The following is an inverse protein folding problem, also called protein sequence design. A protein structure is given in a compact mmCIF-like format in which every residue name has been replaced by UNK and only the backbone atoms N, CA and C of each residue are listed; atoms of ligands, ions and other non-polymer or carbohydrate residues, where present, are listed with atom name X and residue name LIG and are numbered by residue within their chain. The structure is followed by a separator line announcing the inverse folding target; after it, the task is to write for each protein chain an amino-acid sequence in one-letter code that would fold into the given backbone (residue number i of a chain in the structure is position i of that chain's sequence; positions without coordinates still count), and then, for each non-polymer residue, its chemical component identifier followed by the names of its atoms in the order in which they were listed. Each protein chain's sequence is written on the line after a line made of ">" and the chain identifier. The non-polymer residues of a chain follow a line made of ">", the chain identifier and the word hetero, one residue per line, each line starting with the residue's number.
data_IF_320712761084
#
_entry.id   IF_320712761084
#
_cell.length_a   1.000
_cell.length_b   1.000
_cell.length_c   1.000
_cell.angle_alpha   90.00
_cell.angle_beta   90.00
_cell.angle_gamma   90.00
#
_symmetry.space_group_name_H-M   'P 1'
#
loop_
_entity.id
_entity.type
_entity.pdbx_description
1 polymer ?
#
# COMPACT_ATOMS: atom_id res chain seq x y z
N UNK A 1 37.37 11.95 0.32
CA UNK A 1 36.43 11.15 0.54
C UNK A 1 35.62 11.39 -0.79
N UNK A 2 35.15 10.35 -1.14
CA UNK A 2 34.88 10.74 -2.67
C UNK A 2 33.50 10.96 -3.02
N UNK A 3 32.82 12.44 -3.33
CA UNK A 3 31.53 12.33 -3.70
C UNK A 3 30.47 11.67 -3.91
N UNK A 4 31.19 11.00 -5.24
CA UNK A 4 30.47 10.41 -5.53
C UNK A 4 30.04 8.77 -4.77
N UNK A 5 31.10 8.41 -3.59
CA UNK A 5 30.41 7.43 -2.73
C UNK A 5 29.36 8.29 -1.78
N UNK A 6 29.65 8.97 -1.41
CA UNK A 6 28.67 9.70 -0.35
C UNK A 6 27.05 9.91 -1.06
N UNK A 7 27.00 10.22 -2.99
CA UNK A 7 26.11 10.41 -3.36
C UNK A 7 25.38 8.82 -3.89
N UNK A 8 25.85 7.88 -4.07
CA UNK A 8 25.19 6.58 -3.99
C UNK A 8 24.73 6.34 -2.98
N UNK A 9 25.29 6.59 -1.53
CA UNK A 9 24.64 6.53 -0.65
C UNK A 9 23.65 7.03 -0.51
N UNK A 10 23.60 8.42 -0.82
CA UNK A 10 22.40 9.19 -0.32
C UNK A 10 21.50 8.60 -1.12
N UNK A 11 21.63 8.36 -2.11
CA UNK A 11 20.44 7.89 -3.60
C UNK A 11 19.80 6.33 -2.58
N UNK A 12 20.81 5.36 -2.32
CA UNK A 12 20.34 4.14 -2.08
C UNK A 12 19.95 4.38 -0.60
N UNK A 13 19.72 5.25 0.41
CA UNK A 13 18.91 5.68 1.58
C UNK A 13 17.38 6.39 1.08
N UNK A 14 17.70 6.88 -0.06
CA UNK A 14 16.31 7.85 -0.02
C UNK A 14 15.10 6.59 -0.71
N UNK A 15 16.09 5.72 -1.67
CA UNK A 15 15.32 4.63 -2.63
C UNK A 15 14.73 3.53 -1.23
N UNK A 16 15.28 3.18 -0.35
CA UNK A 16 14.76 2.63 0.51
C UNK A 16 13.63 2.81 1.61
N UNK A 17 13.83 4.65 2.03
CA UNK A 17 12.50 5.47 2.34
C UNK A 17 11.17 5.36 1.43
N UNK A 18 11.97 5.76 0.02
CA UNK A 18 10.62 5.73 -0.44
C UNK A 18 9.81 4.23 -0.97
N UNK A 19 10.30 3.23 -0.66
CA UNK A 19 9.64 1.89 -0.46
C UNK A 19 9.57 1.39 0.50
N UNK A 20 9.98 2.06 1.46
CA UNK A 20 8.88 1.80 2.91
C UNK A 20 7.54 2.67 2.82
N UNK A 21 7.79 4.03 2.62
CA UNK A 21 6.40 4.61 2.12
C UNK A 21 5.36 3.82 1.76
N UNK A 22 5.79 3.21 0.45
CA UNK A 22 4.85 2.94 -0.74
C UNK A 22 4.31 1.18 0.11
N UNK A 23 5.24 0.61 0.75
CA UNK A 23 4.71 -0.12 2.02
C UNK A 23 3.79 0.28 2.81
N UNK A 24 4.06 1.12 3.60
CA UNK A 24 3.10 1.50 4.46
C UNK A 24 1.63 1.73 3.74
N UNK A 25 1.76 2.50 2.59
CA UNK A 25 0.69 2.75 1.62
C UNK A 25 -0.46 1.56 1.09
N UNK A 26 0.27 1.13 0.43
CA UNK A 26 -0.31 -0.61 0.41
C UNK A 26 -0.96 -1.28 1.14
N UNK A 27 -0.26 -1.12 2.83
CA UNK A 27 -0.32 -2.14 4.09
C UNK A 27 -1.62 -0.95 4.46
N UNK A 28 -1.54 -0.07 4.25
CA UNK A 28 -3.00 1.23 4.81
C UNK A 28 -4.30 0.94 4.21
N UNK A 29 -3.98 0.56 2.78
CA UNK A 29 -4.88 0.45 1.59
C UNK A 29 -5.57 -0.83 1.73
N UNK A 30 -4.87 -1.89 1.86
CA UNK A 30 -5.38 -3.17 2.40
C UNK A 30 -6.10 -3.04 3.34
N UNK A 31 -5.59 -2.40 4.91
CA UNK A 31 -6.21 -2.48 5.79
C UNK A 31 -8.12 -2.23 5.74
N UNK A 32 -7.82 -1.24 5.28
CA UNK A 32 -8.87 -0.21 5.05
C UNK A 32 -10.08 -1.06 4.06
N UNK A 33 -9.48 -1.38 3.15
CA UNK A 33 -10.09 -2.46 2.01
C UNK A 33 -10.55 -3.61 2.67
N UNK A 34 -9.83 -4.07 3.62
CA UNK A 34 -9.87 -5.45 4.55
C UNK A 34 -11.06 -5.03 5.13
N UNK A 35 -11.09 -3.94 5.84
CA UNK A 35 -12.68 -4.07 6.66
C UNK A 35 -13.58 -3.21 5.99
N UNK A 36 -13.75 -2.53 4.94
CA UNK A 36 -15.00 -2.02 3.86
C UNK A 36 -15.34 -3.48 3.61
N UNK A 37 -14.24 -3.83 2.68
CA UNK A 37 -14.45 -5.18 2.14
C UNK A 37 -15.16 -6.67 3.18
N UNK A 38 -15.15 -6.72 4.08
CA UNK A 38 -15.96 -7.43 5.73
C UNK A 38 -17.06 -7.15 5.70
N UNK A 39 -17.06 -5.70 6.10
CA UNK A 39 -18.50 -5.29 6.21
C UNK A 39 -19.11 -5.14 4.91
N UNK A 40 -19.26 -5.28 3.85
CA UNK A 40 -19.80 -5.32 2.59
C UNK A 40 -19.86 -6.89 2.49
N UNK A 41 -19.37 -7.72 2.51
CA UNK A 41 -19.50 -9.13 2.59
C UNK A 41 -20.01 -9.72 3.45
N UNK A 42 -20.06 -9.39 4.60
CA UNK A 42 -20.76 -9.50 5.48
C UNK A 42 -22.53 -9.36 5.32
N UNK A 43 -22.92 -8.24 4.97
CA UNK A 43 -23.99 -7.34 4.63
C UNK A 43 -24.53 -7.90 3.45
N UNK A 44 -24.07 -8.40 2.77
CA UNK A 44 -24.27 -9.26 1.33
C UNK A 44 -24.68 -10.52 1.26
N UNK A 45 -24.56 -11.67 2.86
CA UNK A 45 -24.39 -12.77 2.69
C UNK A 45 -23.29 -13.17 1.77
N UNK A 46 -22.15 -12.55 1.34
CA UNK A 46 -21.33 -13.14 0.70
C UNK A 46 -20.26 -13.63 1.13
N UNK A 47 -20.19 -13.54 2.39
CA UNK A 47 -19.43 -13.94 4.02
C UNK A 47 -18.34 -12.60 3.79
N UNK A 48 -18.05 -12.19 5.31
CA UNK A 48 -16.66 -11.63 5.61
C UNK A 48 -15.72 -12.01 5.24
N UNK A 49 -15.28 -13.37 5.15
CA UNK A 49 -13.82 -13.45 4.46
C UNK A 49 -13.70 -13.44 2.62
N UNK A 50 -14.61 -13.52 2.11
CA UNK A 50 -14.60 -13.20 0.69
C UNK A 50 -14.46 -11.79 0.17
N UNK A 51 -15.22 -10.92 1.07
CA UNK A 51 -15.57 -9.16 1.01
C UNK A 51 -14.28 -8.90 1.42
N UNK A 52 -13.50 -9.47 2.69
CA UNK A 52 -12.50 -8.46 3.46
C UNK A 52 -11.43 -9.30 2.55
N UNK A 53 -11.09 -10.16 1.59
CA UNK A 53 -9.81 -10.55 0.59
C UNK A 53 -9.98 -9.68 -0.89
N UNK A 54 -11.24 -9.70 -1.37
CA UNK A 54 -11.41 -8.44 -3.03
C UNK A 54 -11.11 -7.47 -1.86
N UNK A 55 -11.71 -6.60 -1.14
CA UNK A 55 -11.39 -5.23 -0.13
C UNK A 55 -10.01 -5.33 0.19
N UNK A 56 -8.96 -5.80 0.34
CA UNK A 56 -7.71 -6.08 0.53
C UNK A 56 -6.88 -5.47 -0.41
N UNK A 57 -6.97 -6.64 -1.33
CA UNK A 57 -6.60 -6.09 -2.91
C UNK A 57 -6.86 -5.09 -3.86
N UNK A 58 -8.41 -4.68 -3.64
CA UNK A 58 -8.62 -3.12 -4.32
C UNK A 58 -8.40 -1.88 -3.73
N UNK A 59 -8.61 -2.32 -1.82
CA UNK A 59 -7.41 -1.18 -1.07
C UNK A 59 -5.80 -1.06 -1.33
N UNK A 60 -5.30 -1.67 -1.53
CA UNK A 60 -3.96 -2.24 -2.06
C UNK A 60 -3.73 -1.63 -3.13
N UNK A 61 -4.45 -1.87 -4.31
CA UNK A 61 -3.97 -1.43 -5.54
C UNK A 61 -4.58 0.19 -5.51
N UNK A 62 -5.53 0.34 -5.05
CA UNK A 62 -6.20 1.43 -4.92
C UNK A 62 -4.83 2.65 -3.87
N UNK A 63 -4.65 2.17 -3.13
CA UNK A 63 -3.57 2.71 -2.59
C UNK A 63 -2.38 3.36 -2.74
N UNK A 64 -1.72 2.35 -4.16
CA UNK A 64 -0.84 2.53 -4.92
C UNK A 64 -0.90 2.98 -5.84
N UNK A 65 -1.84 3.42 -7.04
CA UNK A 65 -2.73 4.07 -7.94
C UNK A 65 -2.93 4.98 -7.46
N UNK A 66 -3.14 5.98 -6.41
CA UNK A 66 -3.46 7.10 -4.98
C UNK A 66 -1.87 7.48 -5.42
N UNK A 67 -0.95 6.75 -4.69
CA UNK A 67 0.43 7.19 -4.45
C UNK A 67 0.88 8.04 -5.77
N UNK A 68 1.14 7.12 -7.19
CA UNK A 68 1.16 7.58 -8.21
C UNK A 68 0.31 8.29 -8.67
N UNK A 69 -0.73 8.79 -8.57
CA UNK A 69 -1.76 9.85 -9.34
C UNK A 69 -1.77 11.13 -8.61
N UNK A 70 -1.17 11.00 -7.12
CA UNK A 70 -1.10 12.62 -6.46
C UNK A 70 0.23 13.10 -6.33
N UNK A 71 1.60 12.11 -6.61
CA UNK A 71 2.81 12.85 -6.46
C UNK A 71 3.32 12.89 -7.51
#
# INVERSE_FOLDING_TARGET
>A
MDVRKARIGAISGMLLLVMAAAGCRTVGGAAVGAGAGAAIGAGTGYGAGKGALIGTGLGAAAGTIYDITKH
#
